data_IF_062286863219
#
_entry.id   IF_062286863219
#
_cell.length_a   1.000
_cell.length_b   1.000
_cell.length_c   1.000
_cell.angle_alpha   90.00
_cell.angle_beta   90.00
_cell.angle_gamma   90.00
#
_symmetry.space_group_name_H-M   'P 1'
#
loop_
_entity.id
_entity.type
_entity.pdbx_description
1 polymer ?
#
# COMPACT_ATOMS: atom_id res chain seq x y z
N UNK A 1 -27.29 28.76 -7.96
CA UNK A 1 -26.89 28.49 -9.27
C UNK A 1 -25.84 28.07 -9.10
N UNK A 2 -26.14 26.49 -9.40
CA UNK A 2 -24.87 24.79 -9.45
C UNK A 2 -23.72 25.68 -10.44
N UNK A 3 -22.82 25.62 -9.79
CA UNK A 3 -21.58 25.87 -10.92
C UNK A 3 -21.39 24.60 -11.77
N UNK A 4 -21.90 24.57 -13.39
CA UNK A 4 -21.20 23.44 -14.08
C UNK A 4 -19.90 23.07 -13.69
N UNK A 5 -19.46 22.18 -13.24
CA UNK A 5 -17.80 21.65 -13.32
C UNK A 5 -17.78 20.44 -13.76
N UNK A 6 -16.86 20.63 -15.26
CA UNK A 6 -16.69 19.47 -15.42
C UNK A 6 -16.02 18.36 -15.14
N UNK A 7 -16.25 17.16 -15.39
CA UNK A 7 -16.25 15.81 -14.71
C UNK A 7 -14.59 15.50 -14.26
N UNK A 8 -14.28 14.91 -13.53
CA UNK A 8 -13.23 15.15 -12.81
C UNK A 8 -12.05 13.72 -13.98
N UNK A 9 -11.32 13.58 -15.09
CA UNK A 9 -10.51 13.07 -15.62
C UNK A 9 -12.18 12.00 -16.46
N UNK A 10 -13.04 12.73 -16.90
CA UNK A 10 -14.18 12.19 -17.67
C UNK A 10 -15.31 11.80 -17.14
N UNK A 11 -14.94 11.35 -15.04
CA UNK A 11 -15.40 10.49 -14.76
C UNK A 11 -15.75 10.80 -13.40
N UNK A 12 -15.39 11.49 -12.29
CA UNK A 12 -15.95 12.09 -11.14
C UNK A 12 -16.43 13.43 -11.19
N UNK A 13 -17.53 13.63 -10.42
CA UNK A 13 -18.29 14.75 -9.71
C UNK A 13 -18.56 14.96 -8.68
N UNK A 14 -17.62 16.31 -9.21
CA UNK A 14 -17.41 17.20 -7.60
C UNK A 14 -18.91 18.09 -7.44
N UNK A 15 -19.40 17.35 -6.64
CA UNK A 15 -20.88 17.90 -5.86
C UNK A 15 -20.95 18.61 -4.90
N UNK A 16 -19.59 19.49 -4.03
CA UNK A 16 -19.56 19.75 -3.10
C UNK A 16 -19.91 21.14 -3.36
N UNK A 17 -20.57 22.11 -2.58
CA UNK A 17 -21.64 23.56 -2.26
C UNK A 17 -20.46 24.43 -1.73
N UNK A 18 -18.81 23.47 -1.56
CA UNK A 18 -17.56 24.54 -1.12
C UNK A 18 -17.12 24.48 -1.89
N UNK A 19 -15.38 25.37 -1.96
CA UNK A 19 -14.03 25.26 -3.22
C UNK A 19 -13.25 24.42 -2.10
N UNK A 20 -13.41 23.38 -2.71
CA UNK A 20 -12.52 22.47 -2.27
C UNK A 20 -11.20 22.34 -2.59
N UNK A 21 -10.82 23.44 -3.53
CA UNK A 21 -9.51 23.89 -4.05
C UNK A 21 -9.21 25.07 -3.96
N UNK A 22 -8.04 25.97 -3.97
CA UNK A 22 -7.93 27.19 -4.46
C UNK A 22 -6.25 27.07 -4.38
N UNK A 23 -5.87 28.64 -5.00
CA UNK A 23 -4.06 28.53 -4.72
C UNK A 23 -4.25 28.59 -3.46
N UNK A 24 -4.31 29.04 -1.93
CA UNK A 24 -3.71 28.41 -0.70
C UNK A 24 -4.42 27.76 0.11
N UNK A 25 -5.39 26.75 -0.79
CA UNK A 25 -5.96 25.58 -0.13
C UNK A 25 -6.31 24.24 -0.77
N UNK A 26 -6.22 23.69 0.04
CA UNK A 26 -6.49 22.24 -0.51
C UNK A 26 -7.04 20.82 -0.07
N UNK A 27 -8.38 20.69 -0.06
CA UNK A 27 -9.24 19.88 0.97
C UNK A 27 -8.20 18.45 0.44
N UNK A 28 -8.00 18.02 1.92
CA UNK A 28 -7.37 16.24 1.81
C UNK A 28 -8.55 15.54 1.04
N UNK A 29 -9.53 15.50 1.58
CA UNK A 29 -10.14 14.48 0.74
C UNK A 29 -10.59 14.57 -0.65
N UNK A 30 -10.78 15.59 -0.96
CA UNK A 30 -10.16 16.14 -2.53
C UNK A 30 -9.44 15.59 -2.99
N UNK A 31 -8.14 16.18 -2.30
CA UNK A 31 -6.98 15.57 -3.02
C UNK A 31 -6.49 13.77 -3.24
N UNK A 32 -7.30 13.30 -2.37
CA UNK A 32 -6.92 11.55 -2.21
C UNK A 32 -8.35 11.30 -3.18
N UNK A 33 -9.34 11.47 -3.12
CA UNK A 33 -10.36 11.34 -4.38
C UNK A 33 -9.86 11.61 -5.38
N UNK A 34 -8.97 12.85 -5.37
CA UNK A 34 -9.06 12.71 -7.58
C UNK A 34 -7.65 12.25 -7.92
N UNK A 35 -6.95 12.07 -6.34
CA UNK A 35 -5.56 11.05 -7.03
C UNK A 35 -5.66 9.86 -7.35
N UNK A 36 -6.99 9.11 -6.58
CA UNK A 36 -8.01 7.85 -6.62
C UNK A 36 -8.34 7.73 -8.45
N UNK A 37 -9.31 8.70 -8.53
CA UNK A 37 -9.54 8.79 -10.02
C UNK A 37 -8.47 8.58 -11.24
N UNK A 38 -7.34 9.77 -10.70
CA UNK A 38 -6.26 9.63 -11.55
C UNK A 38 -5.29 8.54 -11.88
N UNK A 39 -5.55 8.00 -11.08
CA UNK A 39 -4.82 6.38 -10.91
C UNK A 39 -5.78 5.32 -12.13
N UNK A 40 -7.18 5.26 -11.59
CA UNK A 40 -7.79 4.83 -12.80
C UNK A 40 -8.01 4.94 -14.16
N UNK A 41 -8.46 6.86 -14.59
CA UNK A 41 -9.02 7.10 -16.13
C UNK A 41 -7.62 7.52 -16.62
N UNK A 42 -6.55 8.26 -16.02
CA UNK A 42 -5.52 9.61 -17.09
C UNK A 42 -4.92 7.92 -17.54
N UNK A 43 -4.75 8.55 -18.82
CA UNK A 43 -3.41 7.94 -19.65
C UNK A 43 -2.46 8.35 -19.30
N UNK A 44 -1.98 9.25 -19.21
CA UNK A 44 -0.90 9.64 -18.99
C UNK A 44 -0.13 8.89 -17.66
N UNK A 45 -1.23 8.84 -16.52
CA UNK A 45 -0.80 7.88 -15.14
C UNK A 45 -0.78 6.45 -15.61
N UNK A 46 -1.62 6.40 -16.42
CA UNK A 46 -1.84 4.23 -16.71
C UNK A 46 -0.17 3.73 -17.39
N UNK A 47 0.29 4.99 -18.51
CA UNK A 47 1.02 4.81 -19.39
C UNK A 47 2.17 5.18 -18.33
N UNK A 48 2.54 5.86 -17.61
CA UNK A 48 3.82 5.89 -16.16
C UNK A 48 3.54 4.60 -15.27
N UNK A 49 2.19 3.97 -15.00
CA UNK A 49 2.14 3.06 -13.93
C UNK A 49 1.59 1.82 -14.11
N UNK A 50 1.79 1.33 -15.05
CA UNK A 50 0.74 0.00 -15.67
C UNK A 50 0.32 -0.53 -14.61
N UNK A 51 0.69 -0.98 -13.55
CA UNK A 51 0.22 -1.28 -12.19
C UNK A 51 -1.60 -1.23 -12.13
N UNK A 52 -2.14 0.32 -12.46
CA UNK A 52 -3.21 0.59 -12.31
C UNK A 52 -4.38 0.09 -13.49
N UNK A 53 -3.29 -0.80 -14.69
CA UNK A 53 -4.46 -1.08 -15.80
C UNK A 53 -5.63 -1.84 -15.36
N UNK A 54 -6.88 -1.95 -15.80
CA UNK A 54 -7.79 -2.21 -15.08
C UNK A 54 -8.38 -2.17 -13.92
N UNK A 55 -7.59 -1.23 -13.54
CA UNK A 55 -8.51 -0.75 -11.94
C UNK A 55 -9.87 0.23 -12.35
N UNK A 56 -10.41 -0.24 -11.18
CA UNK A 56 -11.35 0.75 -11.16
C UNK A 56 -12.36 1.04 -9.86
N UNK A 57 -13.72 2.25 -9.84
CA UNK A 57 -13.72 2.73 -8.65
C UNK A 57 -15.57 2.41 -8.49
N UNK A 58 -15.85 2.26 -7.44
CA UNK A 58 -17.23 1.75 -6.88
C UNK A 58 -17.99 2.82 -7.36
N UNK A 59 -19.66 2.91 -8.09
CA UNK A 59 -20.28 3.62 -8.31
C UNK A 59 -20.11 4.58 -7.58
N UNK A 60 -20.38 4.78 -6.19
CA UNK A 60 -20.95 5.31 -4.90
C UNK A 60 -19.85 6.91 -5.26
N UNK A 61 -18.32 6.24 -5.73
CA UNK A 61 -17.42 7.23 -5.05
C UNK A 61 -17.38 8.13 -6.30
N UNK A 62 -18.14 8.01 -7.35
CA UNK A 62 -18.26 9.05 -8.54
C UNK A 62 -18.33 10.62 -8.04
N UNK A 63 -19.33 10.11 -7.62
CA UNK A 63 -19.59 11.57 -6.59
C UNK A 63 -18.59 11.95 -5.22
N UNK A 64 -17.65 12.94 -4.98
CA UNK A 64 -16.86 13.48 -3.88
C UNK A 64 -17.61 13.37 -2.48
N UNK A 65 -19.13 13.96 -2.37
CA UNK A 65 -19.49 13.57 -1.42
C UNK A 65 -19.58 12.46 -0.42
N UNK A 66 -20.19 11.40 -1.41
CA UNK A 66 -20.21 10.13 -1.15
C UNK A 66 -18.63 9.58 -0.48
N UNK A 67 -17.75 10.04 -1.64
CA UNK A 67 -16.10 9.54 -0.99
C UNK A 67 -15.84 10.05 0.22
N UNK A 68 -15.84 11.56 0.31
CA UNK A 68 -15.82 12.07 1.86
C UNK A 68 -16.45 11.68 2.87
N UNK A 69 -18.03 11.23 3.02
CA UNK A 69 -18.48 10.58 3.89
C UNK A 69 -17.79 9.38 4.36
N UNK A 70 -17.32 8.53 3.56
CA UNK A 70 -16.78 7.42 3.94
C UNK A 70 -15.32 7.63 4.42
N UNK A 71 -14.67 8.69 4.05
CA UNK A 71 -13.49 9.18 4.31
C UNK A 71 -13.34 9.21 5.64
N UNK A 72 -14.31 10.23 6.23
CA UNK A 72 -14.39 10.80 7.42
C UNK A 72 -14.57 9.86 8.77
N UNK A 73 -14.95 8.53 8.31
CA UNK A 73 -15.37 7.34 9.21
C UNK A 73 -13.68 6.66 9.18
N UNK A 74 -12.88 7.22 8.35
CA UNK A 74 -12.17 6.01 8.65
C UNK A 74 -10.38 6.90 9.36
N UNK A 75 -9.77 6.48 9.89
CA UNK A 75 -8.13 6.86 10.11
C UNK A 75 -7.59 7.00 9.09
N UNK A 76 -7.69 8.24 8.74
CA UNK A 76 -6.92 8.49 7.04
C UNK A 76 -5.71 9.59 7.35
N UNK A 77 -5.59 10.51 8.56
CA UNK A 77 -4.52 11.07 8.54
C UNK A 77 -3.57 10.60 8.51
N UNK A 78 -2.50 11.32 8.13
CA UNK A 78 -1.19 11.15 7.84
C UNK A 78 -0.76 9.05 6.86
N UNK A 79 -2.28 9.19 6.57
CA UNK A 79 -2.18 7.54 5.82
C UNK A 79 -2.45 7.91 4.57
N UNK A 80 -2.08 6.42 3.50
CA UNK A 80 -2.42 6.55 2.03
C UNK A 80 -3.31 5.49 1.67
N UNK A 81 -4.56 5.62 1.03
CA UNK A 81 -5.53 5.09 0.75
C UNK A 81 -4.85 3.81 -0.03
N UNK A 82 -5.42 2.34 -0.04
CA UNK A 82 -4.56 1.19 -0.31
C UNK A 82 -5.66 0.42 -0.89
N UNK A 83 -5.78 -0.38 -1.80
CA UNK A 83 -6.75 -1.11 -1.95
C UNK A 83 -6.65 -3.02 -2.22
N UNK A 84 -4.95 -2.88 -2.28
CA UNK A 84 -4.41 -4.47 -2.58
C UNK A 84 -4.38 -5.24 -1.12
N UNK A 85 -4.34 -4.31 -0.28
CA UNK A 85 -3.60 -4.96 1.20
C UNK A 85 -4.69 -5.83 2.04
N UNK A 86 -5.68 -5.39 1.20
CA UNK A 86 -7.22 -6.35 2.22
C UNK A 86 -7.26 -7.43 1.52
N UNK A 87 -7.73 -6.95 0.14
CA UNK A 87 -7.38 -8.31 -0.71
C UNK A 87 -6.80 -8.57 -2.06
N UNK A 88 -5.38 -9.10 -1.79
CA UNK A 88 -4.21 -9.44 -3.05
C UNK A 88 -4.85 -9.40 -4.57
N UNK A 89 -4.28 -8.47 -5.24
CA UNK A 89 -4.36 -8.39 -6.65
C UNK A 89 -6.29 -7.68 -7.25
N UNK A 90 -6.81 -7.41 -6.16
CA UNK A 90 -7.88 -6.39 -6.26
C UNK A 90 -7.45 -4.93 -7.52
N UNK A 91 -8.48 -5.03 -7.92
CA UNK A 91 -8.74 -4.02 -8.70
C UNK A 91 -9.69 -2.73 -9.18
N UNK A 92 -10.55 -3.03 -7.45
CA UNK A 92 -11.37 -2.04 -7.39
C UNK A 92 -11.46 -1.31 -5.73
N UNK A 93 -11.06 0.10 -6.21
CA UNK A 93 -11.14 1.20 -5.31
C UNK A 93 -12.63 1.35 -4.70
N UNK A 94 -12.99 0.88 -3.58
CA UNK A 94 -14.22 0.67 -3.00
C UNK A 94 -14.29 0.79 -1.21
N UNK A 95 -15.70 0.69 -0.84
CA UNK A 95 -15.66 0.66 0.73
C UNK A 95 -15.12 -0.08 1.33
N UNK A 96 -15.31 -1.27 0.71
CA UNK A 96 -14.92 -2.62 1.21
C UNK A 96 -13.56 -3.11 1.00
N UNK A 97 -13.11 -2.37 -0.60
CA UNK A 97 -11.95 -2.90 -0.32
C UNK A 97 -10.54 -1.97 -0.23
N UNK A 98 -11.11 -0.65 0.05
CA UNK A 98 -9.85 0.21 0.41
C UNK A 98 -9.74 -0.12 1.71
N UNK A 99 -8.19 0.62 2.58
CA UNK A 99 -8.16 1.00 3.71
C UNK A 99 -6.89 2.06 3.82
N UNK A 100 -7.15 2.51 4.87
CA UNK A 100 -6.21 3.53 4.88
C UNK A 100 -4.85 3.22 5.98
N UNK A 101 -3.51 3.15 5.39
CA UNK A 101 -2.31 2.92 5.99
C UNK A 101 -1.21 3.65 5.71
N UNK A 102 -0.29 3.04 6.99
CA UNK A 102 0.95 4.08 6.73
C UNK A 102 1.73 4.04 5.96
N UNK A 103 2.79 4.84 5.18
CA UNK A 103 3.54 4.50 4.00
C UNK A 103 4.62 2.97 4.45
N UNK A 104 4.84 2.88 5.76
CA UNK A 104 5.84 2.14 6.65
C UNK A 104 5.16 0.65 5.90
N UNK A 105 3.39 0.29 6.31
CA UNK A 105 2.89 -0.68 5.95
C UNK A 105 2.33 -0.98 4.74
N UNK A 106 2.21 0.26 3.36
CA UNK A 106 2.42 -0.17 2.51
C UNK A 106 3.85 -0.63 1.65
N UNK A 107 4.56 -0.04 2.35
CA UNK A 107 5.78 -0.46 1.42
C UNK A 107 6.16 -2.03 2.04
N UNK A 108 5.73 -2.57 3.24
CA UNK A 108 5.86 -3.72 3.57
C UNK A 108 5.54 -4.48 2.57
N UNK A 109 4.43 -4.45 1.52
CA UNK A 109 3.94 -5.90 0.97
C UNK A 109 4.33 -5.20 -0.68
N UNK A 110 4.83 -3.97 -0.76
CA UNK A 110 5.00 -3.58 -2.04
C UNK A 110 6.38 -4.29 -2.83
N UNK A 111 6.49 -5.06 -3.95
CA UNK A 111 7.93 -5.58 -4.58
C UNK A 111 8.12 -4.19 -5.26
N UNK A 112 9.90 -4.10 -4.83
CA UNK A 112 9.98 -3.17 -5.02
C UNK A 112 11.00 -3.25 -6.45
N UNK A 113 10.80 -5.05 -7.36
CA UNK A 113 11.64 -5.45 -8.14
C UNK A 113 13.27 -5.21 -7.88
N UNK A 114 14.29 -5.69 -8.50
CA UNK A 114 15.50 -5.75 -7.86
C UNK A 114 15.91 -6.99 -6.91
N UNK A 115 15.33 -7.56 -6.73
CA UNK A 115 15.60 -8.20 -6.47
C UNK A 115 17.17 -9.18 -6.69
N UNK A 116 18.85 -9.37 -6.10
CA UNK A 116 19.63 -9.82 -6.55
C UNK A 116 19.37 -11.05 -6.51
N UNK A 117 20.54 -11.90 -7.40
CA UNK A 117 20.56 -13.43 -7.06
C UNK A 117 19.82 -14.42 -6.29
N UNK A 118 19.74 -13.71 -4.95
CA UNK A 118 19.50 -14.48 -3.68
C UNK A 118 17.89 -14.29 -3.68
N UNK A 119 17.79 -15.33 -2.52
CA UNK A 119 16.13 -15.53 -1.64
C UNK A 119 16.16 -14.05 -0.84
N UNK A 120 14.75 -13.57 -1.18
CA UNK A 120 14.35 -12.09 -0.46
C UNK A 120 14.73 -12.29 1.02
N UNK A 121 15.46 -11.22 1.61
CA UNK A 121 16.07 -11.41 2.88
C UNK A 121 17.57 -11.80 2.87
N UNK A 122 18.13 -12.36 1.84
CA UNK A 122 19.21 -13.00 2.17
C UNK A 122 20.40 -12.08 1.12
N UNK A 123 21.39 -11.89 1.60
CA UNK A 123 22.62 -11.62 0.11
C UNK A 123 24.24 -12.47 0.92
N UNK A 124 24.66 -12.45 -0.27
CA UNK A 124 25.83 -12.99 -0.17
C UNK A 124 27.05 -11.90 0.03
N UNK A 125 28.06 -11.93 1.46
CA UNK A 125 28.90 -11.01 1.68
C UNK A 125 29.74 -11.07 0.78
N UNK A 126 30.56 -9.93 0.34
CA UNK A 126 31.50 -9.74 -0.42
C UNK A 126 32.84 -10.18 0.40
N UNK A 127 33.55 -11.02 0.01
CA UNK A 127 34.81 -11.54 0.43
C UNK A 127 35.27 -13.02 1.29
N UNK A 128 35.92 -13.42 1.94
CA UNK A 128 36.35 -14.77 2.49
C UNK A 128 35.89 -14.86 3.62
N UNK A 129 35.23 -15.50 3.94
CA UNK A 129 33.90 -15.84 5.52
C UNK A 129 33.84 -17.14 5.41
N UNK A 130 33.80 -17.48 6.52
CA UNK A 130 33.44 -18.98 6.93
C UNK A 130 31.79 -18.86 7.03
N UNK A 131 31.09 -18.13 7.08
CA UNK A 131 29.71 -18.03 6.88
C UNK A 131 29.26 -16.94 5.81
N UNK A 132 29.17 -17.37 4.67
CA UNK A 132 29.16 -15.72 3.52
C UNK A 132 27.73 -15.55 3.74
N UNK A 133 27.19 -16.03 3.80
CA UNK A 133 25.29 -15.71 4.01
C UNK A 133 24.31 -15.39 4.58
N UNK A 134 24.26 -14.00 4.73
CA UNK A 134 23.86 -13.07 5.90
C UNK A 134 21.99 -13.28 5.50
N UNK A 135 21.57 -13.75 6.71
CA UNK A 135 19.93 -12.92 6.54
C UNK A 135 19.80 -11.24 7.41
N UNK A 136 19.04 -10.81 6.38
CA UNK A 136 18.30 -9.47 7.02
C UNK A 136 16.96 -8.94 6.89
N UNK A 137 16.57 -8.21 7.43
CA UNK A 137 15.24 -7.94 7.86
C UNK A 137 15.43 -6.22 7.98
N UNK A 138 14.22 -5.18 6.82
CA UNK A 138 14.02 -4.07 7.42
C UNK A 138 12.82 -4.12 8.40
N UNK A 139 13.17 -3.67 9.49
CA UNK A 139 11.47 -3.04 10.85
C UNK A 139 11.66 -1.53 10.69
N UNK A 140 10.37 -1.10 10.86
CA UNK A 140 10.15 0.30 10.57
C UNK A 140 10.95 1.68 9.87
N UNK A 141 11.29 0.79 8.67
CA UNK A 141 11.84 1.75 8.08
C UNK A 141 13.93 0.95 8.25
N UNK A 142 14.08 0.71 9.09
CA UNK A 142 15.68 0.28 9.33
C UNK A 142 15.81 -0.89 9.52
N UNK A 143 17.12 -1.28 8.72
CA UNK A 143 17.67 -2.60 8.05
C UNK A 143 18.65 -2.98 9.41
N UNK A 144 18.61 -4.74 9.38
CA UNK A 144 19.21 -5.34 10.20
C UNK A 144 19.12 -6.74 10.31
N UNK A 145 20.90 -6.54 9.74
CA UNK A 145 21.16 -8.02 9.95
C UNK A 145 20.58 -8.79 11.66
N UNK A 146 20.51 -10.29 10.61
CA UNK A 146 19.39 -11.12 11.80
C UNK A 146 20.57 -12.24 11.91
N UNK A 147 21.40 -12.87 11.14
CA UNK A 147 22.28 -13.88 11.51
C UNK A 147 23.48 -14.48 10.28
N UNK A 148 24.10 -14.98 10.29
CA UNK A 148 25.13 -15.44 9.28
C UNK A 148 25.50 -16.98 9.42
N UNK A 149 24.99 -17.52 8.02
CA UNK A 149 25.03 -19.04 7.54
C UNK A 149 25.80 -19.73 6.62
N UNK A 150 26.20 -20.61 6.64
CA UNK A 150 27.18 -21.69 5.55
C UNK A 150 26.49 -21.58 3.65
N UNK A 151 25.04 -21.66 4.41
CA UNK A 151 24.69 -21.77 2.95
C UNK A 151 23.28 -20.71 2.97
N UNK A 152 22.51 -20.32 1.90
CA UNK A 152 21.22 -19.56 1.85
C UNK A 152 20.13 -20.33 1.95
N UNK A 153 19.76 -21.64 2.10
CA UNK A 153 18.45 -21.99 2.75
C UNK A 153 18.74 -21.84 4.02
N UNK A 154 19.77 -21.96 4.89
CA UNK A 154 19.59 -21.47 6.46
C UNK A 154 19.56 -20.35 6.77
N UNK A 155 20.09 -19.48 5.86
CA UNK A 155 20.14 -18.01 6.27
C UNK A 155 18.17 -17.47 5.83
N UNK A 156 17.53 -18.47 4.77
CA UNK A 156 16.17 -18.00 4.30
C UNK A 156 15.20 -18.22 5.38
N UNK A 157 15.50 -19.47 5.46
CA UNK A 157 14.69 -19.35 7.12
C UNK A 157 14.79 -18.66 8.21
N UNK A 158 16.31 -18.30 8.29
CA UNK A 158 16.09 -17.29 9.28
C UNK A 158 15.37 -15.87 9.41
N UNK A 159 15.67 -15.70 7.48
CA UNK A 159 14.51 -14.54 7.40
C UNK A 159 12.84 -14.61 8.16
N UNK A 160 12.62 -16.15 7.05
CA UNK A 160 11.00 -16.30 7.29
C UNK A 160 10.59 -15.97 8.65
N UNK A 161 11.41 -17.05 9.53
CA UNK A 161 11.33 -16.87 10.89
C UNK A 161 10.77 -15.06 11.16
N UNK A 162 12.30 -14.68 10.95
CA UNK A 162 12.32 -12.73 11.58
C UNK A 162 11.18 -12.46 10.95
N UNK A 163 10.43 -12.35 9.39
CA UNK A 163 9.50 -11.53 8.88
C UNK A 163 8.01 -11.91 9.48
N UNK A 164 7.52 -13.34 9.50
CA UNK A 164 7.01 -14.06 10.29
C UNK A 164 6.50 -13.05 11.96
N UNK A 165 7.50 -13.17 12.22
CA UNK A 165 7.29 -12.49 13.94
C UNK A 165 6.81 -10.77 13.62
N UNK A 166 7.19 -10.39 12.62
CA UNK A 166 7.39 -8.63 12.51
C UNK A 166 5.70 -8.10 12.36
N UNK A 167 5.79 -9.45 11.14
CA UNK A 167 4.42 -9.14 9.98
C UNK A 167 3.10 -9.49 11.85
N UNK A 168 3.28 -10.25 12.72
CA UNK A 168 2.45 -10.80 13.51
C UNK A 168 2.25 -9.29 14.18
N UNK A 169 3.60 -8.98 14.65
CA UNK A 169 3.63 -7.43 15.50
C UNK A 169 2.81 -6.60 14.59
N UNK A 170 2.85 -6.23 13.60
CA UNK A 170 2.78 -5.54 12.79
C UNK A 170 1.05 -5.70 12.63
N UNK A 171 0.32 -6.84 12.58
CA UNK A 171 -1.14 -6.87 12.43
C UNK A 171 -1.70 -6.49 13.97
N UNK A 172 -0.79 -7.10 15.42
CA UNK A 172 -1.59 -6.84 16.23
C UNK A 172 -1.50 -5.26 16.67
N UNK A 173 -1.02 -4.55 16.04
CA UNK A 173 -1.13 -2.74 16.02
C UNK A 173 -1.84 -2.18 15.25
N UNK A 174 -2.44 -2.92 14.50
CA UNK A 174 -3.89 -2.41 13.96
C UNK A 174 -5.07 -2.51 14.27
N UNK A 175 -6.20 -1.42 14.14
CA UNK A 175 -7.42 -1.26 14.69
C UNK A 175 -9.11 -2.04 14.14
N UNK A 176 -8.00 -1.75 12.46
CA UNK A 176 -9.27 -2.40 11.59
C UNK A 176 -8.78 -3.90 11.80
N UNK A 177 -9.61 -4.43 11.95
CA UNK A 177 -9.84 -6.36 12.30
C UNK A 177 -9.81 -6.44 10.52
N UNK A 178 -9.99 -6.09 9.68
CA UNK A 178 -10.20 -6.46 8.23
C UNK A 178 -8.73 -6.68 7.92
N UNK A 179 -7.92 -5.60 8.38
CA UNK A 179 -6.50 -4.87 8.19
C UNK A 179 -5.22 -6.47 9.05
N UNK A 180 -5.94 -6.13 10.18
CA UNK A 180 -5.51 -7.26 10.90
C UNK A 180 -5.58 -8.65 10.31
N UNK A 181 -6.52 -9.42 9.77
CA UNK A 181 -6.68 -10.51 9.18
C UNK A 181 -6.01 -10.50 7.67
N UNK A 182 -6.07 -9.77 7.43
CA UNK A 182 -5.44 -9.77 5.79
C UNK A 182 -4.07 -9.47 6.23
N UNK A 183 -3.53 -9.55 7.09
CA UNK A 183 -2.28 -9.19 7.42
C UNK A 183 -1.42 -10.71 8.17
N UNK A 184 -2.14 -10.97 9.05
CA UNK A 184 -2.18 -12.09 9.52
C UNK A 184 -2.01 -13.42 8.18
N UNK A 185 -3.42 -13.76 6.83
CA UNK A 185 -3.14 -14.41 6.19
C UNK A 185 -1.80 -14.30 5.53
N UNK A 186 -1.27 -13.12 5.20
CA UNK A 186 0.04 -13.11 4.58
C UNK A 186 1.27 -13.46 5.52
N UNK A 187 0.88 -13.89 6.83
CA UNK A 187 2.12 -14.24 7.84
C UNK A 187 2.18 -16.43 7.45
N UNK A 188 1.14 -16.76 6.37
CA UNK A 188 1.15 -18.28 6.44
C UNK A 188 2.09 -18.39 5.22
N UNK A 189 2.72 -16.93 4.37
CA UNK A 189 3.27 -17.03 3.13
C UNK A 189 5.15 -17.20 3.92
N UNK A 190 5.14 -17.29 5.25
CA UNK A 190 6.41 -17.84 5.61
C UNK A 190 6.62 -18.85 6.51
N UNK A 191 5.76 -19.77 6.15
CA UNK A 191 5.91 -20.78 7.07
C UNK A 191 6.44 -22.05 6.63
#
# INVERSE_FOLDING_TARGET
MRLRRSPIYGWGINDADYVVASRNHKCKYYTVWTDMIRRCHSKKCLDKHPTYEGCSIHSDWKYFSNFKKWMEKQDWEGKFIDKDLLFPDNKVYGPDTCVFVTRQLNNLFTDHGGRGPHKQGVYKHRGIREKPYVAQISRYGKQKEIGYFDNEGDAYECYKKARRTYLIEVANKQKDVRLVNALLQRVELYI
#
